data_IF_579664101402
#
_entry.id   IF_579664101402
#
_cell.length_a   1.000
_cell.length_b   1.000
_cell.length_c   1.000
_cell.angle_alpha   90.00
_cell.angle_beta   90.00
_cell.angle_gamma   90.00
#
_symmetry.space_group_name_H-M   'P 1'
#
loop_
_entity.id
_entity.type
_entity.pdbx_description
1 polymer ?
#
# COMPACT_ATOMS: atom_id res chain seq x y z
N UNK A 1 35.53 37.23 22.60
CA UNK A 1 35.70 37.55 21.16
C UNK A 1 35.31 36.70 20.30
N UNK A 2 33.91 37.17 19.70
CA UNK A 2 32.99 36.35 18.97
C UNK A 2 33.50 36.66 17.26
N UNK A 3 33.78 35.69 16.62
CA UNK A 3 33.84 35.76 15.22
C UNK A 3 32.61 35.04 14.48
N UNK A 4 31.56 36.29 13.92
CA UNK A 4 30.99 35.91 12.47
C UNK A 4 31.16 35.52 11.63
N UNK A 5 30.59 34.73 11.01
CA UNK A 5 31.76 33.97 9.50
C UNK A 5 30.81 35.02 8.46
N UNK A 6 31.83 34.91 7.03
CA UNK A 6 31.51 36.10 6.12
C UNK A 6 30.20 35.93 5.70
N UNK A 7 29.85 36.62 4.74
CA UNK A 7 28.51 36.84 3.89
C UNK A 7 28.38 36.08 2.45
N UNK A 8 27.72 35.20 2.41
CA UNK A 8 27.56 34.40 1.22
C UNK A 8 27.49 35.34 -0.01
N UNK A 9 28.23 35.67 -1.08
CA UNK A 9 27.94 36.09 -1.86
C UNK A 9 27.47 34.97 -3.50
N UNK A 10 26.15 35.07 -3.92
CA UNK A 10 25.04 34.73 -4.71
C UNK A 10 26.00 34.85 -5.97
N UNK A 11 26.18 33.87 -6.96
CA UNK A 11 26.43 34.14 -8.60
C UNK A 11 25.03 34.46 -9.04
N UNK A 12 24.97 35.31 -10.26
CA UNK A 12 24.06 35.26 -10.93
C UNK A 12 23.80 34.17 -11.97
N UNK A 13 22.84 34.26 -12.52
CA UNK A 13 22.30 32.71 -12.84
C UNK A 13 22.60 33.49 -14.94
N UNK A 14 23.06 32.25 -15.28
CA UNK A 14 23.35 32.74 -16.84
C UNK A 14 22.34 32.78 -17.52
N UNK A 15 21.93 34.07 -18.11
CA UNK A 15 21.21 34.12 -18.94
C UNK A 15 20.96 32.89 -19.90
N UNK A 16 19.52 32.67 -20.29
CA UNK A 16 19.23 31.65 -21.22
C UNK A 16 19.44 32.82 -22.71
N UNK A 17 19.48 31.77 -24.31
CA UNK A 17 19.66 32.33 -25.25
C UNK A 17 18.43 32.78 -25.90
N UNK A 18 18.43 34.01 -26.74
CA UNK A 18 17.82 34.69 -27.10
C UNK A 18 16.32 34.27 -28.03
N UNK A 19 15.24 34.25 -28.34
CA UNK A 19 14.54 33.70 -29.04
C UNK A 19 14.81 33.86 -30.71
N UNK A 20 14.79 32.65 -31.21
CA UNK A 20 14.55 32.50 -32.88
C UNK A 20 13.63 33.51 -33.69
N UNK A 21 13.79 33.87 -34.68
CA UNK A 21 12.75 34.56 -34.64
C UNK A 21 11.79 33.83 -36.40
N UNK A 22 11.06 33.42 -35.92
CA UNK A 22 9.79 32.90 -37.04
C UNK A 22 9.02 31.74 -36.42
N UNK A 23 8.43 32.07 -35.38
CA UNK A 23 7.31 30.96 -34.95
C UNK A 23 5.52 31.72 -35.23
N UNK A 24 5.27 31.17 -36.30
CA UNK A 24 3.71 31.44 -36.59
C UNK A 24 2.81 31.01 -35.70
N UNK A 25 2.42 31.93 -35.22
CA UNK A 25 0.91 31.27 -34.19
C UNK A 25 -0.12 31.16 -35.22
N UNK A 26 -0.24 29.87 -35.55
CA UNK A 26 -1.90 29.51 -35.87
C UNK A 26 -2.93 29.36 -35.12
N UNK A 27 -3.54 30.32 -35.73
CA UNK A 27 -4.83 30.81 -35.07
C UNK A 27 -5.63 29.95 -35.95
N UNK A 28 -6.70 29.00 -35.43
CA UNK A 28 -7.72 27.89 -36.34
C UNK A 28 -8.91 28.51 -36.37
N UNK A 29 -9.06 29.08 -37.64
CA UNK A 29 -10.67 29.38 -37.88
C UNK A 29 -11.85 28.76 -37.38
N UNK A 30 -12.80 28.65 -36.33
CA UNK A 30 -13.80 27.87 -36.74
C UNK A 30 -14.60 27.62 -37.74
N UNK A 31 -14.72 26.17 -38.37
CA UNK A 31 -15.44 25.81 -39.20
C UNK A 31 -16.60 25.54 -39.16
N UNK A 32 -17.55 26.59 -39.54
CA UNK A 32 -19.19 26.22 -39.54
C UNK A 32 -19.61 25.00 -40.14
N UNK A 33 -19.99 24.12 -39.55
CA UNK A 33 -20.29 22.80 -39.80
C UNK A 33 -21.77 22.66 -40.79
N UNK A 34 -22.45 22.71 -41.82
CA UNK A 34 -23.43 22.62 -42.34
C UNK A 34 -24.74 22.07 -41.20
N UNK A 35 -25.66 22.67 -41.10
CA UNK A 35 -26.54 22.41 -40.38
C UNK A 35 -27.73 21.61 -41.25
N UNK A 36 -27.85 20.35 -40.91
CA UNK A 36 -28.92 19.76 -41.88
C UNK A 36 -30.53 19.42 -41.06
N UNK A 37 -31.34 19.93 -41.97
CA UNK A 37 -32.44 19.65 -41.50
C UNK A 37 -32.93 18.53 -40.93
N UNK A 38 -33.66 18.06 -39.85
CA UNK A 38 -34.41 17.37 -39.57
C UNK A 38 -34.77 15.85 -39.88
N UNK A 39 -35.19 15.01 -39.97
CA UNK A 39 -35.79 14.16 -41.12
C UNK A 39 -37.15 13.95 -40.54
N UNK A 40 -38.25 13.89 -41.70
CA UNK A 40 -39.83 13.67 -41.18
C UNK A 40 -40.29 12.64 -40.55
N UNK A 41 -40.81 12.95 -39.78
CA UNK A 41 -41.73 11.87 -38.73
C UNK A 41 -42.26 10.68 -39.73
N UNK A 42 -41.77 9.74 -39.28
CA UNK A 42 -42.11 8.33 -39.96
C UNK A 42 -43.78 8.19 -39.87
N UNK A 43 -44.87 7.85 -40.47
CA UNK A 43 -45.75 7.51 -40.25
C UNK A 43 -46.51 6.75 -38.82
N UNK A 44 -47.22 7.38 -38.07
CA UNK A 44 -47.93 6.35 -36.83
C UNK A 44 -48.74 5.03 -37.40
N UNK A 45 -48.05 4.01 -37.25
CA UNK A 45 -48.99 2.60 -37.21
C UNK A 45 -49.93 2.50 -36.41
N UNK A 46 -51.30 2.76 -36.82
CA UNK A 46 -52.40 2.21 -35.82
C UNK A 46 -52.34 0.93 -35.27
N UNK A 47 -52.28 0.56 -34.33
CA UNK A 47 -52.60 -0.74 -33.18
C UNK A 47 -53.73 -1.29 -33.72
N UNK A 48 -53.66 -2.45 -34.21
CA UNK A 48 -54.20 -3.67 -34.35
C UNK A 48 -55.18 -3.78 -32.96
N UNK A 49 -56.85 -3.65 -33.25
CA UNK A 49 -57.53 -4.00 -32.35
C UNK A 49 -57.71 -5.47 -32.30
N UNK A 50 -57.46 -5.85 -30.91
CA UNK A 50 -57.30 -7.40 -30.10
C UNK A 50 -58.23 -7.80 -29.59
N UNK A 51 -59.42 -8.58 -29.63
CA UNK A 51 -60.49 -8.80 -29.01
C UNK A 51 -59.94 -9.99 -27.72
N UNK A 52 -59.66 -9.35 -26.60
CA UNK A 52 -59.04 -10.86 -25.69
C UNK A 52 -59.99 -10.87 -25.20
N UNK A 53 -60.11 -12.37 -25.03
CA UNK A 53 -60.70 -13.06 -23.61
C UNK A 53 -60.34 -13.03 -22.72
N UNK A 54 -60.72 -12.54 -21.49
CA UNK A 54 -60.14 -12.27 -20.37
C UNK A 54 -60.48 -13.43 -19.70
N UNK A 55 -59.40 -14.44 -19.56
CA UNK A 55 -59.54 -15.43 -18.94
C UNK A 55 -59.09 -14.95 -17.32
N UNK A 56 -60.11 -15.44 -16.28
CA UNK A 56 -59.50 -14.62 -14.94
C UNK A 56 -58.07 -15.42 -14.09
N UNK A 57 -56.94 -14.96 -14.35
CA UNK A 57 -55.78 -15.44 -13.91
C UNK A 57 -56.01 -15.08 -12.24
N UNK A 58 -56.17 -15.66 -11.02
CA UNK A 58 -56.13 -14.96 -9.13
C UNK A 58 -54.88 -14.34 -9.61
N UNK A 59 -55.01 -13.57 -8.74
CA UNK A 59 -53.84 -12.31 -8.56
C UNK A 59 -52.47 -13.60 -8.06
N UNK A 60 -51.82 -13.72 -9.16
CA UNK A 60 -50.48 -14.29 -8.41
C UNK A 60 -49.39 -13.09 -7.20
N UNK A 61 -49.70 -13.52 -6.01
CA UNK A 61 -48.83 -13.02 -5.31
C UNK A 61 -47.33 -12.92 -5.84
N UNK A 62 -47.30 -11.19 -5.82
CA UNK A 62 -46.19 -10.42 -6.52
C UNK A 62 -45.18 -10.87 -5.52
N UNK A 63 -44.58 -11.75 -5.50
CA UNK A 63 -43.34 -11.95 -4.79
C UNK A 63 -42.10 -11.08 -4.67
N UNK A 64 -42.34 -9.65 -4.94
CA UNK A 64 -40.96 -9.22 -5.36
C UNK A 64 -39.67 -9.73 -4.54
N UNK A 65 -38.64 -9.72 -5.85
CA UNK A 65 -37.46 -10.09 -5.34
C UNK A 65 -36.91 -9.41 -4.56
N UNK A 66 -36.40 -9.95 -3.28
CA UNK A 66 -35.49 -9.52 -2.25
C UNK A 66 -34.39 -8.65 -2.42
N UNK A 67 -34.65 -7.46 -1.90
CA UNK A 67 -33.59 -5.99 -2.57
C UNK A 67 -33.05 -6.66 -2.01
N UNK A 68 -31.74 -6.39 -3.26
CA UNK A 68 -30.67 -6.75 -3.80
C UNK A 68 -29.38 -6.48 -2.34
N UNK A 69 -28.88 -7.26 -2.09
CA UNK A 69 -28.64 -7.28 -0.73
C UNK A 69 -27.17 -6.52 -1.10
N UNK A 70 -26.61 -5.51 0.03
CA UNK A 70 -25.65 -5.08 0.19
C UNK A 70 -24.04 -5.66 -0.23
N UNK A 71 -23.26 -5.51 -0.78
CA UNK A 71 -22.33 -6.24 -1.43
C UNK A 71 -21.33 -6.67 0.48
N UNK A 72 -21.42 -7.97 0.42
CA UNK A 72 -20.87 -8.57 1.46
C UNK A 72 -19.45 -7.80 1.36
N UNK A 73 -18.74 -7.09 1.72
CA UNK A 73 -17.27 -6.98 1.65
C UNK A 73 -16.50 -8.34 2.65
N UNK A 74 -15.85 -9.42 1.44
CA UNK A 74 -15.33 -10.38 2.18
C UNK A 74 -13.96 -9.63 2.94
N UNK A 75 -14.08 -9.51 4.57
CA UNK A 75 -12.47 -8.79 4.50
C UNK A 75 -11.31 -9.53 4.36
N UNK A 76 -10.29 -9.59 3.38
CA UNK A 76 -9.38 -9.95 2.96
C UNK A 76 -8.76 -10.37 4.40
N UNK A 77 -8.14 -12.39 4.35
CA UNK A 77 -7.27 -12.52 5.12
C UNK A 77 -6.18 -11.57 5.55
N UNK A 78 -5.41 -11.20 4.90
CA UNK A 78 -4.26 -10.53 4.72
C UNK A 78 -3.88 -9.21 3.39
N UNK A 79 -3.97 -8.09 4.36
CA UNK A 79 -3.97 -6.74 3.78
C UNK A 79 -2.99 -5.86 4.57
N UNK A 80 -2.82 -4.63 3.61
CA UNK A 80 -1.91 -3.72 3.76
C UNK A 80 -2.48 -2.19 4.12
N UNK A 81 -2.58 -1.70 4.97
CA UNK A 81 -3.70 -0.58 5.09
C UNK A 81 -2.58 0.98 5.92
N UNK A 82 -2.36 1.66 4.42
CA UNK A 82 -1.25 2.98 4.62
C UNK A 82 -2.08 3.90 6.03
N UNK A 83 -0.81 4.51 6.63
CA UNK A 83 -0.96 5.03 7.95
C UNK A 83 0.31 5.99 8.41
N UNK A 84 0.13 6.67 9.69
CA UNK A 84 1.15 7.43 10.16
C UNK A 84 1.24 7.42 11.41
N UNK A 85 2.29 7.73 12.39
CA UNK A 85 2.11 7.43 14.05
C UNK A 85 0.78 8.03 14.56
N UNK A 86 0.28 9.04 14.16
CA UNK A 86 -1.05 9.54 14.41
C UNK A 86 -2.66 8.90 14.13
N UNK A 87 -2.63 7.80 13.06
CA UNK A 87 -3.60 7.57 12.63
C UNK A 87 -3.89 6.29 12.73
N UNK A 88 -2.35 5.43 13.43
CA UNK A 88 -2.26 3.61 13.42
C UNK A 88 -3.22 3.27 14.42
N UNK A 89 -3.60 3.95 15.52
CA UNK A 89 -4.44 3.65 16.35
C UNK A 89 -6.06 2.73 16.25
N UNK A 90 -6.40 2.90 15.05
CA UNK A 90 -7.82 2.54 14.42
C UNK A 90 -7.46 0.99 14.17
N UNK A 91 -6.23 0.75 13.82
CA UNK A 91 -5.49 -0.88 13.78
C UNK A 91 -5.59 -1.39 14.66
N UNK A 92 -5.49 -0.89 15.46
CA UNK A 92 -5.28 -2.17 16.81
C UNK A 92 -5.49 -2.96 16.78
N UNK A 93 -6.84 -3.38 16.57
CA UNK A 93 -7.67 -4.89 17.04
C UNK A 93 -7.24 -5.85 15.61
N UNK A 94 -7.01 -5.65 14.73
CA UNK A 94 -6.41 -6.27 13.19
C UNK A 94 -5.32 -6.23 12.93
N UNK A 95 -3.92 -5.47 13.11
CA UNK A 95 -3.03 -5.40 13.50
C UNK A 95 -2.40 -6.69 13.75
N UNK A 96 -1.45 -7.26 12.84
CA UNK A 96 -0.49 -8.12 13.04
C UNK A 96 0.22 -8.19 14.13
N UNK A 97 0.21 -8.72 15.00
CA UNK A 97 1.47 -8.33 16.31
C UNK A 97 2.68 -9.41 15.95
N UNK A 98 3.42 -9.10 15.57
CA UNK A 98 5.03 -9.84 15.36
C UNK A 98 5.93 -9.98 16.54
N UNK A 99 6.13 -9.11 17.75
CA UNK A 99 7.04 -9.76 18.46
C UNK A 99 6.49 -8.27 19.62
N UNK A 100 7.63 -7.91 20.07
CA UNK A 100 7.52 -7.06 21.70
C UNK A 100 8.67 -6.51 21.71
N UNK A 101 8.98 -5.21 22.26
CA UNK A 101 10.12 -4.02 22.80
C UNK A 101 10.74 -5.24 24.26
N UNK A 102 12.10 -5.32 24.15
CA UNK A 102 12.69 -5.94 25.75
C UNK A 102 12.49 -5.44 26.31
N UNK A 103 12.44 -3.99 26.82
CA UNK A 103 12.46 -3.00 28.45
C UNK A 103 10.91 -2.87 28.89
N UNK A 104 9.80 -3.22 28.17
CA UNK A 104 9.06 -2.42 28.23
C UNK A 104 7.95 -3.82 28.15
N UNK A 105 8.02 -4.81 27.42
CA UNK A 105 7.11 -5.71 26.47
C UNK A 105 6.10 -4.95 25.86
N UNK A 106 5.82 -3.78 25.67
CA UNK A 106 5.42 -3.29 24.40
C UNK A 106 4.99 -3.75 22.73
N UNK A 107 4.21 -4.17 22.22
CA UNK A 107 3.79 -4.66 21.15
C UNK A 107 4.66 -4.25 20.05
N UNK A 108 4.99 -4.94 18.98
CA UNK A 108 5.67 -4.52 18.12
C UNK A 108 4.85 -4.93 16.67
N UNK A 109 4.71 -3.99 15.64
CA UNK A 109 3.35 -4.23 14.62
C UNK A 109 4.87 -4.55 13.60
N UNK A 110 4.19 -5.89 12.55
CA UNK A 110 4.95 -5.18 10.83
C UNK A 110 4.04 -4.02 10.04
N UNK A 111 5.16 -3.36 9.75
CA UNK A 111 5.13 -2.16 8.92
C UNK A 111 5.82 -2.83 7.74
N UNK A 112 5.61 -2.22 6.62
CA UNK A 112 6.38 -1.54 5.15
C UNK A 112 6.54 0.00 4.93
N UNK A 113 7.64 0.49 4.53
CA UNK A 113 7.69 1.77 3.73
C UNK A 113 9.16 1.89 3.10
N UNK A 114 8.40 3.23 1.92
CA UNK A 114 9.24 3.57 1.03
C UNK A 114 10.59 4.28 1.52
N UNK A 115 11.61 3.85 1.21
CA UNK A 115 12.73 5.04 2.06
C UNK A 115 14.31 4.61 0.50
N UNK A 116 14.75 5.52 -0.04
CA UNK A 116 15.91 5.53 -0.53
C UNK A 116 15.28 4.58 -2.31
N UNK A 117 14.08 4.66 -2.66
CA UNK A 117 14.00 4.05 -3.88
C UNK A 117 13.84 2.07 -3.68
N UNK A 118 13.89 1.66 -2.20
CA UNK A 118 13.37 0.44 -2.17
C UNK A 118 12.26 0.42 -0.80
N UNK A 119 11.38 -0.49 -1.22
CA UNK A 119 9.99 -0.73 -0.14
C UNK A 119 10.29 -1.47 0.88
N UNK A 120 10.51 -1.48 2.07
CA UNK A 120 11.43 -2.14 3.23
C UNK A 120 10.65 -2.66 4.21
N UNK A 121 10.21 -3.58 4.70
CA UNK A 121 9.38 -4.20 5.71
C UNK A 121 10.22 -3.84 7.22
N UNK A 122 9.74 -3.34 7.92
CA UNK A 122 10.29 -2.99 9.51
C UNK A 122 9.09 -3.43 10.72
N UNK A 123 9.55 -2.53 11.48
CA UNK A 123 9.20 -2.25 12.83
C UNK A 123 8.12 -0.86 13.01
N UNK A 124 7.12 -1.12 13.61
CA UNK A 124 5.89 0.01 14.23
C UNK A 124 6.08 -0.67 16.02
N UNK A 125 6.88 0.49 16.73
CA UNK A 125 6.61 0.73 18.30
C UNK A 125 5.39 1.21 18.36
N UNK A 126 4.29 0.61 18.81
CA UNK A 126 3.12 0.97 19.20
C UNK A 126 2.88 2.24 20.35
N UNK A 127 2.96 1.71 21.39
CA UNK A 127 3.13 2.51 22.74
C UNK A 127 3.86 3.70 22.24
N UNK A 128 5.06 3.82 21.68
CA UNK A 128 5.75 5.09 21.52
C UNK A 128 5.13 5.60 19.90
N UNK A 129 4.85 4.77 19.40
CA UNK A 129 3.79 5.33 18.08
C UNK A 129 5.14 6.06 16.71
N UNK A 130 6.48 5.51 17.14
CA UNK A 130 7.53 4.92 16.37
C UNK A 130 7.66 4.30 15.20
N UNK A 131 7.87 4.51 14.14
CA UNK A 131 7.92 3.00 13.24
C UNK A 131 9.45 3.20 12.37
N UNK A 132 10.13 2.23 12.32
CA UNK A 132 11.65 2.24 11.74
C UNK A 132 11.68 1.08 10.48
N UNK A 133 12.22 1.37 9.82
CA UNK A 133 12.81 0.16 8.91
C UNK A 133 14.82 0.45 8.86
N UNK A 134 14.70 -1.37 8.76
CA UNK A 134 16.67 -1.46 8.64
C UNK A 134 17.00 -0.99 7.55
N UNK A 135 17.74 -0.25 7.55
CA UNK A 135 18.40 0.45 5.65
C UNK A 135 19.86 1.30 5.96
N UNK A 136 20.72 0.52 5.13
CA UNK A 136 22.31 1.05 5.15
C UNK A 136 22.80 1.10 6.79
N UNK A 137 22.82 0.40 7.60
CA UNK A 137 23.36 0.16 8.64
C UNK A 137 23.01 0.60 9.83
N UNK A 138 21.57 1.23 9.47
CA UNK A 138 21.04 2.09 10.53
C UNK A 138 19.40 1.74 10.58
N UNK A 139 18.68 2.30 11.69
CA UNK A 139 17.48 2.33 12.48
C UNK A 139 17.06 3.59 11.55
N UNK A 140 16.53 3.59 10.95
CA UNK A 140 16.01 4.75 9.79
C UNK A 140 14.54 4.97 10.14
N UNK A 141 14.04 6.25 10.86
CA UNK A 141 12.53 6.66 11.57
C UNK A 141 11.60 6.61 10.11
N UNK A 142 10.33 6.03 10.02
CA UNK A 142 9.53 6.59 8.69
C UNK A 142 8.45 7.01 9.66
N UNK A 143 8.04 8.01 8.67
CA UNK A 143 6.45 8.69 9.35
C UNK A 143 5.11 8.03 8.21
N UNK A 144 5.62 7.69 6.90
CA UNK A 144 4.58 7.26 6.16
C UNK A 144 4.59 5.59 5.69
N UNK A 145 4.01 4.64 6.22
CA UNK A 145 4.05 3.24 6.11
C UNK A 145 2.93 2.65 6.25
N UNK A 146 3.36 1.78 5.72
CA UNK A 146 1.54 0.54 5.68
C UNK A 146 1.80 -0.44 6.73
N UNK A 147 0.53 -0.29 7.34
CA UNK A 147 0.33 -1.59 8.41
C UNK A 147 0.29 -3.34 7.94
N UNK A 148 0.75 -4.08 8.18
CA UNK A 148 0.15 -5.05 7.97
C UNK A 148 -1.49 -5.84 8.73
N UNK A 149 -2.51 -6.04 8.20
CA UNK A 149 -3.76 -6.67 9.17
C UNK A 149 -3.35 -8.17 8.41
N UNK A 150 -3.49 -8.73 9.28
CA UNK A 150 -3.85 -10.59 9.15
C UNK A 150 -4.26 -11.08 10.36
N UNK A 151 -5.34 -11.73 9.58
CA UNK A 151 -5.95 -13.37 10.50
C UNK A 151 -4.88 -14.37 11.07
N UNK A 152 -5.41 -14.55 12.43
CA UNK A 152 -4.20 -15.05 13.00
C UNK A 152 -4.15 -16.51 12.35
N UNK A 153 -5.17 -17.05 11.76
CA UNK A 153 -5.09 -18.37 11.07
C UNK A 153 -4.75 -17.97 9.41
N UNK A 154 -4.73 -17.67 9.20
CA UNK A 154 -4.06 -16.79 7.69
C UNK A 154 -2.19 -16.79 7.37
N UNK A 155 -1.61 -17.05 8.65
CA UNK A 155 -0.55 -16.25 8.97
C UNK A 155 0.41 -17.18 10.06
N UNK A 156 1.57 -17.88 9.53
CA UNK A 156 2.39 -18.06 10.78
C UNK A 156 3.95 -18.10 10.35
N UNK A 157 4.37 -18.54 11.56
CA UNK A 157 6.03 -17.71 11.64
C UNK A 157 6.85 -19.09 11.20
N UNK A 158 7.74 -19.57 10.87
CA UNK A 158 8.39 -20.43 10.15
C UNK A 158 9.89 -20.11 10.58
N UNK A 159 11.14 -21.05 11.23
CA UNK A 159 12.32 -20.99 10.64
C UNK A 159 12.83 -20.69 9.82
N UNK A 160 13.90 -20.06 9.99
CA UNK A 160 14.76 -20.12 8.58
C UNK A 160 16.24 -19.85 9.03
N UNK A 161 16.82 -19.89 7.77
CA UNK A 161 18.40 -18.93 7.77
C UNK A 161 19.13 -18.74 6.68
N UNK A 162 20.32 -17.88 6.82
CA UNK A 162 21.24 -17.60 5.76
C UNK A 162 20.50 -17.40 4.09
N UNK A 163 19.64 -16.12 4.48
CA UNK A 163 18.60 -16.04 3.40
C UNK A 163 17.63 -16.92 2.97
N UNK A 164 17.49 -17.90 3.46
CA UNK A 164 16.79 -18.63 2.48
C UNK A 164 15.33 -18.04 3.34
N UNK A 165 14.12 -18.64 2.60
CA UNK A 165 12.77 -18.03 2.85
C UNK A 165 11.82 -19.44 2.53
N UNK A 166 11.15 -19.82 3.50
CA UNK A 166 10.17 -20.68 3.31
C UNK A 166 9.10 -20.74 2.02
N UNK A 167 8.41 -21.74 1.62
CA UNK A 167 7.04 -21.89 0.95
C UNK A 167 6.16 -20.72 1.62
N UNK A 168 5.24 -20.36 0.94
CA UNK A 168 4.15 -19.16 1.63
C UNK A 168 5.09 -17.98 1.69
N UNK A 169 5.87 -17.91 1.99
CA UNK A 169 6.65 -16.49 2.71
C UNK A 169 6.24 -15.10 2.22
N UNK A 170 5.92 -14.24 3.08
CA UNK A 170 5.44 -13.59 2.13
C UNK A 170 5.95 -11.69 1.78
N UNK A 171 6.15 -11.68 0.44
CA UNK A 171 6.87 -11.02 0.03
C UNK A 171 6.32 -9.38 0.48
N UNK A 172 7.20 -8.74 0.93
CA UNK A 172 6.22 -7.27 2.11
C UNK A 172 7.16 -5.66 1.32
N UNK A 173 7.67 -6.36 0.11
CA UNK A 173 8.83 -4.95 -0.64
C UNK A 173 9.95 -5.66 -1.53
N UNK A 174 10.52 -4.70 -1.77
CA UNK A 174 11.77 -4.94 -2.72
C UNK A 174 12.81 -3.94 -2.64
N UNK A 175 14.04 -4.66 -3.04
CA UNK A 175 15.24 -3.57 -3.28
C UNK A 175 14.87 -2.84 -4.26
N UNK A 176 16.19 -1.68 -4.68
CA UNK A 176 16.14 -0.81 -5.75
C UNK A 176 15.93 -1.61 -7.22
N UNK A 177 16.34 -2.83 -7.06
CA UNK A 177 17.07 -3.90 -8.49
C UNK A 177 15.75 -4.69 -8.49
N UNK A 178 14.96 -4.80 -7.61
CA UNK A 178 13.53 -5.25 -7.76
C UNK A 178 13.68 -6.88 -7.02
N UNK A 179 14.79 -7.56 -6.15
CA UNK A 179 14.76 -8.31 -5.33
C UNK A 179 13.69 -8.31 -4.34
N UNK A 180 13.20 -9.53 -4.21
CA UNK A 180 12.34 -9.12 -3.09
C UNK A 180 12.51 -9.10 -1.34
N UNK A 181 11.82 -8.46 -0.68
CA UNK A 181 12.26 -8.39 0.87
C UNK A 181 10.99 -9.10 1.35
N UNK A 182 11.10 -10.15 2.39
CA UNK A 182 10.05 -10.75 3.32
C UNK A 182 10.01 -10.28 4.61
N UNK A 183 8.95 -10.53 4.88
CA UNK A 183 8.99 -10.44 6.57
C UNK A 183 9.57 -11.19 7.35
N UNK A 184 10.22 -11.14 8.18
CA UNK A 184 10.52 -11.99 9.58
C UNK A 184 10.50 -10.91 10.76
N UNK A 185 10.81 -12.02 11.40
CA UNK A 185 11.29 -11.64 12.67
C UNK A 185 12.42 -12.58 13.63
N UNK A 186 12.90 -11.28 14.42
CA UNK A 186 14.26 -12.44 15.24
C UNK A 186 14.11 -11.99 16.88
N UNK A 187 14.37 -12.69 17.61
CA UNK A 187 14.80 -12.94 18.99
C UNK A 187 16.06 -12.23 19.24
N UNK A 188 16.18 -10.84 19.83
CA UNK A 188 17.50 -10.21 19.83
C UNK A 188 17.51 -9.15 20.91
N UNK A 189 18.23 -9.35 22.10
CA UNK A 189 18.30 -8.37 23.49
C UNK A 189 16.90 -8.91 23.93
N UNK A 190 16.43 -10.02 24.05
CA UNK A 190 15.48 -9.85 24.96
C UNK A 190 13.61 -9.42 24.10
N UNK A 191 14.16 -8.82 23.05
CA UNK A 191 13.13 -8.23 22.33
C UNK A 191 12.56 -9.46 21.03
N UNK A 192 11.32 -9.32 20.53
CA UNK A 192 10.96 -10.23 19.44
C UNK A 192 10.70 -9.23 18.64
N UNK A 193 11.95 -8.76 17.59
CA UNK A 193 11.77 -7.78 16.53
C UNK A 193 11.38 -8.05 15.07
N UNK A 194 10.55 -7.75 14.50
CA UNK A 194 9.93 -7.77 12.83
C UNK A 194 11.02 -7.04 12.17
N UNK A 195 11.71 -7.03 11.16
CA UNK A 195 12.38 -6.73 9.90
C UNK A 195 11.95 -7.72 8.57
N UNK A 196 13.62 -7.53 8.02
CA UNK A 196 13.40 -8.03 6.40
C UNK A 196 14.42 -9.20 6.44
N UNK A 197 14.21 -10.36 5.49
CA UNK A 197 14.67 -11.19 4.88
C UNK A 197 15.76 -10.28 3.90
N UNK A 198 16.84 -10.58 3.40
CA UNK A 198 16.68 -9.76 2.15
C UNK A 198 18.04 -11.33 1.84
N UNK A 199 17.52 -12.47 0.48
CA UNK A 199 17.97 -13.23 0.22
C UNK A 199 19.58 -13.51 0.05
N UNK A 200 19.65 -12.26 -1.08
CA UNK A 200 20.92 -12.18 -1.53
C UNK A 200 22.14 -12.26 -0.71
N UNK A 201 21.98 -11.07 0.15
CA UNK A 201 22.68 -11.27 1.68
C UNK A 201 22.76 -12.37 2.28
N UNK A 202 22.12 -13.16 2.27
CA UNK A 202 22.18 -14.55 3.36
C UNK A 202 21.66 -14.03 4.69
N UNK A 203 20.94 -13.35 5.06
CA UNK A 203 20.56 -12.64 6.27
C UNK A 203 19.26 -12.27 6.66
N UNK A 204 18.77 -11.69 7.78
CA UNK A 204 17.67 -11.18 8.29
C UNK A 204 18.30 -9.83 8.58
N UNK A 205 17.65 -8.60 8.65
CA UNK A 205 17.76 -7.42 8.89
C UNK A 205 16.75 -7.05 10.21
N UNK A 206 17.46 -6.35 11.50
CA UNK A 206 16.16 -6.09 12.11
C UNK A 206 16.64 -4.42 12.60
N UNK A 207 15.49 -3.33 12.74
CA UNK A 207 16.46 -2.30 13.32
C UNK A 207 15.68 -2.36 14.84
N UNK A 208 17.22 -1.90 15.61
CA UNK A 208 17.41 -1.99 16.73
C UNK A 208 18.48 -1.32 17.69
N UNK A 209 17.72 -0.33 18.71
CA UNK A 209 18.67 0.66 19.30
C UNK A 209 19.52 1.85 18.29
N UNK A 210 18.94 2.04 17.34
CA UNK A 210 19.47 3.18 16.13
C UNK A 210 20.51 2.17 15.29
N UNK A 211 20.31 1.18 15.11
CA UNK A 211 21.13 0.43 14.36
C UNK A 211 20.43 -0.59 13.56
N UNK A 212 21.09 -1.09 12.29
CA UNK A 212 19.95 -1.96 11.42
C UNK A 212 21.46 -3.22 12.11
N UNK A 213 20.69 -4.41 12.25
CA UNK A 213 21.27 -5.72 12.90
C UNK A 213 20.99 -6.83 12.28
N UNK A 214 22.56 -7.52 11.87
CA UNK A 214 22.01 -8.76 11.00
C UNK A 214 22.10 -9.87 12.12
N UNK A 215 21.18 -11.11 11.35
CA UNK A 215 21.15 -12.07 12.09
C UNK A 215 21.16 -13.38 10.93
N UNK A 216 21.67 -14.53 11.32
CA UNK A 216 22.02 -15.69 10.37
C UNK A 216 20.28 -16.47 10.71
N UNK A 217 19.80 -16.52 11.74
CA UNK A 217 18.65 -17.28 12.08
C UNK A 217 17.60 -16.39 12.44
N UNK A 218 16.67 -16.74 12.09
CA UNK A 218 15.24 -15.95 11.91
C UNK A 218 13.77 -16.54 11.44
N UNK A 219 12.73 -16.21 12.22
CA UNK A 219 11.43 -16.92 11.94
C UNK A 219 10.79 -15.73 10.50
N UNK A 220 10.50 -16.32 9.51
CA UNK A 220 9.84 -15.99 8.38
C UNK A 220 7.87 -16.06 8.34
N UNK A 221 7.63 -14.76 8.30
CA UNK A 221 5.88 -14.68 8.26
C UNK A 221 5.26 -15.55 6.56
N UNK A 222 4.68 -16.63 6.81
CA UNK A 222 4.32 -16.90 5.68
C UNK A 222 2.44 -17.39 5.94
N UNK A 223 2.24 -16.89 4.64
CA UNK A 223 0.92 -17.49 4.56
C UNK A 223 0.28 -18.96 4.38
N UNK A 224 -0.81 -19.06 5.31
CA UNK A 224 -1.47 -20.47 5.37
C UNK A 224 -2.22 -20.81 4.23
N UNK A 225 -1.88 -22.01 3.42
CA UNK A 225 -2.37 -22.07 1.94
C UNK A 225 -2.87 -23.36 2.55
N UNK A 226 -4.26 -22.86 2.59
CA UNK A 226 -5.50 -24.30 3.18
C UNK A 226 -5.38 -25.29 1.81
#
# INVERSE_FOLDING_TARGET
>A
MSQNPPPYYGYPAPGGPPPAPGAFTYVPTPVMMPMYPPPPPEPVAQPPTFVTNYIYQPPVTDSQPPPPQPPQYVEADIDWVSATPTTVSHLELRALVAGKEAWDGSPLWVIRAHHNGEFIPGKLAVKHRAAYVPYAGREVPVHNFEVLLAKPHAVRWLPSNNGQVPVGAIAAGNTQKGEPLYIARVKHANSITPGKVHPSHGCCYISFGGAEITHKYYEVLCQVVG
#
